data_IF_858613911641
#
_entry.id   IF_858613911641
#
_cell.length_a   1.000
_cell.length_b   1.000
_cell.length_c   1.000
_cell.angle_alpha   90.00
_cell.angle_beta   90.00
_cell.angle_gamma   90.00
#
_symmetry.space_group_name_H-M   'P 1'
#
loop_
_entity.id
_entity.type
_entity.pdbx_description
1 polymer ?
#
# COMPACT_ATOMS: atom_id res chain seq x y z
N UNK A 1 9.26 4.12 11.31
CA UNK A 1 8.11 4.92 11.36
C UNK A 1 8.12 5.37 10.68
N UNK A 2 7.43 6.05 10.15
CA UNK A 2 6.47 7.07 9.31
C UNK A 2 7.13 8.55 9.95
N UNK A 3 7.76 9.98 9.72
CA UNK A 3 7.63 11.00 10.14
C UNK A 3 6.42 11.57 10.11
N UNK A 4 6.36 12.33 11.00
CA UNK A 4 5.03 12.64 11.24
C UNK A 4 3.70 12.18 11.29
N UNK A 5 3.50 10.59 11.88
CA UNK A 5 2.41 9.77 11.72
C UNK A 5 1.59 10.19 12.72
N UNK A 6 1.94 10.54 13.89
CA UNK A 6 1.69 10.82 14.71
C UNK A 6 0.37 11.95 15.09
N UNK A 7 0.78 13.19 14.47
CA UNK A 7 0.06 13.96 13.36
C UNK A 7 -1.42 13.41 12.76
N UNK A 8 -1.07 12.58 12.56
CA UNK A 8 -2.08 11.90 11.05
C UNK A 8 -3.10 11.07 12.69
N UNK A 9 -2.65 10.07 13.34
CA UNK A 9 -3.22 9.51 14.24
C UNK A 9 -4.40 10.07 14.94
N UNK A 10 -3.36 11.62 15.48
CA UNK A 10 -4.57 12.27 16.08
C UNK A 10 -5.72 12.62 15.50
N UNK A 11 -5.27 12.99 14.14
CA UNK A 11 -6.80 14.06 13.70
C UNK A 11 -7.81 12.75 13.00
N UNK A 12 -7.50 11.60 12.83
CA UNK A 12 -8.02 10.89 12.09
C UNK A 12 -8.38 9.38 13.44
N UNK A 13 -8.07 9.79 14.34
CA UNK A 13 -8.69 9.03 15.53
C UNK A 13 -10.19 8.14 16.00
N UNK A 14 -11.00 8.88 14.90
CA UNK A 14 -12.66 9.06 15.16
C UNK A 14 -13.08 8.42 13.64
N UNK A 15 -12.29 8.13 12.61
CA UNK A 15 -12.15 7.80 11.39
C UNK A 15 -11.46 6.66 11.34
N UNK A 16 -10.99 6.01 11.87
CA UNK A 16 -9.68 4.27 10.79
C UNK A 16 -11.19 3.50 10.25
N UNK A 17 -12.40 3.67 10.35
CA UNK A 17 -13.18 2.40 9.63
C UNK A 17 -12.69 3.31 8.23
N UNK A 18 -12.58 4.53 7.78
CA UNK A 18 -12.63 5.11 6.52
C UNK A 18 -11.07 5.63 5.65
N UNK A 19 -10.35 4.51 6.20
CA UNK A 19 -9.28 4.36 5.25
C UNK A 19 -8.14 3.31 5.90
N UNK A 20 -7.79 2.91 4.88
CA UNK A 20 -6.34 2.03 5.38
C UNK A 20 -5.45 2.36 4.53
N UNK A 21 -4.09 2.17 5.44
CA UNK A 21 -2.65 2.92 5.08
C UNK A 21 -2.51 1.55 4.29
N UNK A 22 -1.82 1.26 3.26
CA UNK A 22 -0.98 0.41 2.92
C UNK A 22 0.87 0.83 2.27
N UNK A 23 1.21 -0.01 1.55
CA UNK A 23 2.30 0.14 0.77
C UNK A 23 3.67 0.15 1.75
N UNK A 24 4.24 0.72 1.16
CA UNK A 24 5.44 1.48 2.11
C UNK A 24 5.25 1.45 3.99
N UNK A 25 4.49 2.64 4.32
CA UNK A 25 4.12 2.94 5.61
C UNK A 25 3.55 1.72 6.43
N UNK A 26 2.57 1.25 5.75
CA UNK A 26 2.01 -0.16 6.29
C UNK A 26 2.85 -1.42 6.82
N UNK A 27 3.73 -1.17 5.96
CA UNK A 27 5.34 -2.54 6.30
C UNK A 27 6.30 -1.75 7.16
N UNK A 28 6.12 -1.10 7.59
CA UNK A 28 6.82 -0.40 8.55
C UNK A 28 6.39 -0.23 9.89
N UNK A 29 4.73 0.26 9.77
CA UNK A 29 4.23 0.19 11.03
C UNK A 29 4.59 -1.10 11.47
N UNK A 30 3.64 -2.04 10.67
CA UNK A 30 3.63 -3.32 11.02
C UNK A 30 5.40 -4.06 11.81
N UNK A 31 6.27 -3.97 10.97
CA UNK A 31 7.42 -4.31 11.67
C UNK A 31 7.87 -3.49 12.78
N UNK A 32 8.11 -2.45 12.93
CA UNK A 32 8.19 -1.86 13.76
C UNK A 32 7.29 -2.50 15.32
N UNK A 33 5.85 -2.69 15.21
CA UNK A 33 4.89 -3.55 16.15
C UNK A 33 5.75 -5.03 16.33
N UNK A 34 6.45 -5.36 15.32
CA UNK A 34 7.44 -6.85 15.81
C UNK A 34 8.53 -6.49 16.14
N UNK A 35 9.21 -4.97 16.91
CA UNK A 35 10.33 -4.79 16.87
C UNK A 35 11.44 -5.30 15.76
N UNK A 36 11.04 -5.30 14.72
CA UNK A 36 12.10 -5.66 13.37
C UNK A 36 12.03 -4.17 12.62
N UNK A 37 13.54 -3.83 11.99
CA UNK A 37 13.54 -3.18 11.53
C UNK A 37 13.36 -3.03 10.03
N UNK A 38 12.35 -2.10 9.47
CA UNK A 38 11.94 -2.00 8.12
C UNK A 38 12.78 -0.76 7.29
N UNK A 39 12.97 -1.06 5.74
CA UNK A 39 13.56 0.41 5.59
C UNK A 39 12.84 1.48 5.23
N UNK A 40 13.18 2.44 5.40
CA UNK A 40 12.28 3.58 5.58
C UNK A 40 11.86 4.29 4.06
N UNK A 41 10.53 4.38 4.77
CA UNK A 41 9.72 4.71 3.55
C UNK A 41 9.01 6.26 3.86
N UNK A 42 8.74 7.08 2.89
CA UNK A 42 8.42 8.72 2.90
C UNK A 42 7.23 8.97 3.01
N UNK A 43 6.35 7.48 1.87
CA UNK A 43 5.12 7.85 1.27
C UNK A 43 3.67 7.39 2.01
N UNK A 44 3.50 8.27 2.64
CA UNK A 44 1.77 7.48 3.20
C UNK A 44 0.74 7.44 2.25
N UNK A 45 1.23 5.97 1.98
CA UNK A 45 -0.41 5.07 0.78
C UNK A 45 -1.64 4.89 1.38
N UNK A 46 -2.75 5.71 1.77
CA UNK A 46 -3.91 5.90 2.01
C UNK A 46 -5.05 5.07 0.87
N UNK A 47 -5.74 4.02 1.30
CA UNK A 47 -7.05 3.86 0.51
C UNK A 47 -8.35 4.48 1.28
N UNK A 48 -9.14 5.03 0.85
CA UNK A 48 -10.13 5.58 1.22
C UNK A 48 -11.33 4.77 1.14
N UNK A 49 -11.81 4.82 2.48
CA UNK A 49 -13.32 3.40 2.24
C UNK A 49 -14.29 4.53 2.64
N UNK A 50 -15.13 5.18 1.50
CA UNK A 50 -16.00 5.94 1.79
C UNK A 50 -17.51 5.45 1.36
N UNK A 51 -17.81 4.68 2.27
CA UNK A 51 -19.39 4.45 2.20
C UNK A 51 -20.05 5.21 3.17
N UNK A 52 -21.28 4.85 3.74
CA UNK A 52 -22.34 6.13 4.30
C UNK A 52 -21.49 7.57 5.27
N UNK A 53 -20.17 7.14 5.71
CA UNK A 53 -19.80 8.47 6.26
C UNK A 53 -18.47 9.47 4.95
N UNK A 54 -18.73 9.04 4.36
CA UNK A 54 -17.57 10.26 3.28
C UNK A 54 -17.41 11.64 3.02
N UNK A 55 -18.74 12.13 3.88
CA UNK A 55 -18.51 13.73 3.90
C UNK A 55 -17.80 14.12 4.74
N UNK A 56 -18.15 13.26 6.15
CA UNK A 56 -17.22 13.97 7.19
C UNK A 56 -15.71 13.90 7.38
N UNK A 57 -15.55 12.62 6.66
CA UNK A 57 -14.16 12.48 6.71
C UNK A 57 -13.34 13.16 5.51
N UNK A 58 -13.96 13.20 4.48
CA UNK A 58 -13.32 14.33 3.47
C UNK A 58 -13.30 15.88 4.44
N UNK A 59 -14.17 16.58 4.68
CA UNK A 59 -14.02 17.78 5.56
C UNK A 59 -12.39 17.54 6.26
N UNK A 60 -12.52 16.68 7.25
CA UNK A 60 -11.55 16.54 8.58
C UNK A 60 -10.34 16.18 7.38
N UNK A 61 -9.97 15.86 6.59
CA UNK A 61 -9.06 15.43 5.88
C UNK A 61 -8.11 16.70 5.01
N UNK A 62 -9.43 17.43 4.51
CA UNK A 62 -8.86 18.68 3.90
C UNK A 62 -8.52 19.91 4.83
N UNK A 63 -9.44 19.92 6.10
CA UNK A 63 -8.47 20.79 7.10
C UNK A 63 -7.49 20.26 7.66
N UNK A 64 -7.24 18.80 7.73
CA UNK A 64 -5.55 18.50 7.93
C UNK A 64 -4.81 19.01 6.84
N UNK A 65 -5.15 18.45 5.85
CA UNK A 65 -4.15 19.10 4.14
C UNK A 65 -3.97 20.59 4.52
N UNK A 66 -4.72 21.44 4.36
CA UNK A 66 -4.67 22.72 4.67
C UNK A 66 -3.95 23.68 6.08
N UNK A 67 -4.34 23.12 6.99
CA UNK A 67 -3.36 22.82 8.54
C UNK A 67 -2.08 22.62 8.49
N UNK A 68 -1.41 21.96 7.52
CA UNK A 68 -0.13 21.32 6.95
C UNK A 68 0.48 21.95 6.03
N UNK A 69 -0.27 22.61 5.11
CA UNK A 69 0.36 23.64 4.25
C UNK A 69 0.57 22.92 3.04
N UNK A 70 0.37 21.63 2.99
CA UNK A 70 0.33 20.58 1.15
C UNK A 70 0.31 21.45 0.35
N UNK A 71 1.62 20.97 -0.77
CA UNK A 71 0.74 20.90 -2.04
C UNK A 71 0.06 19.92 -2.42
N UNK A 72 -0.28 19.86 -3.48
CA UNK A 72 -1.33 18.71 -4.04
C UNK A 72 -0.97 18.88 -5.69
N UNK A 73 -0.61 17.42 -6.35
CA UNK A 73 -1.16 16.72 -7.63
C UNK A 73 -2.29 16.26 -7.50
N UNK A 74 -2.88 15.62 -8.56
CA UNK A 74 -4.40 15.25 -8.71
C UNK A 74 -4.43 14.67 -10.01
N UNK A 75 -4.64 13.56 -10.45
CA UNK A 75 -4.99 13.05 -11.65
C UNK A 75 -6.56 12.34 -11.96
N UNK A 76 -6.91 13.28 -12.69
CA UNK A 76 -8.63 12.95 -13.00
C UNK A 76 -8.64 11.88 -13.75
N UNK A 77 -8.95 10.93 -13.44
CA UNK A 77 -9.12 9.50 -14.22
C UNK A 77 -10.93 9.22 -14.30
N UNK A 78 -11.59 8.69 -15.36
CA UNK A 78 -13.07 8.62 -15.22
C UNK A 78 -13.23 7.06 -14.30
N UNK A 79 -12.16 6.71 -13.84
CA UNK A 79 -12.48 5.47 -13.33
C UNK A 79 -11.33 5.30 -11.86
N UNK A 80 -10.94 6.62 -11.58
CA UNK A 80 -10.14 6.56 -10.16
C UNK A 80 -9.29 8.48 -9.61
N UNK A 81 -10.28 8.81 -8.92
CA UNK A 81 -9.44 9.41 -8.46
C UNK A 81 -7.95 9.53 -7.42
N UNK A 82 -6.56 9.93 -7.67
CA UNK A 82 -5.52 10.17 -7.09
C UNK A 82 -5.13 11.31 -7.20
N UNK A 83 -4.80 11.59 -5.37
CA UNK A 83 -4.36 13.19 -4.88
C UNK A 83 -2.82 12.96 -4.13
N UNK A 84 -2.14 13.22 -4.85
CA UNK A 84 -0.58 13.14 -3.95
C UNK A 84 -0.29 14.51 -3.41
N UNK A 85 -0.08 14.44 -1.74
CA UNK A 85 0.00 15.76 -1.07
C UNK A 85 1.46 15.62 -0.73
N UNK A 86 2.16 16.95 -0.86
CA UNK A 86 3.37 16.67 -0.66
C UNK A 86 3.84 18.40 -0.14
N UNK A 87 5.47 18.28 0.42
CA UNK A 87 5.74 19.42 1.29
C UNK A 87 5.01 19.92 2.29
N UNK A 88 4.34 19.49 3.22
CA UNK A 88 4.14 20.14 4.18
C UNK A 88 4.90 20.68 4.87
N UNK A 89 4.56 21.58 6.30
CA UNK A 89 5.15 22.07 7.21
C UNK A 89 5.58 21.05 8.20
N UNK A 90 6.61 21.19 8.91
CA UNK A 90 7.41 19.91 9.97
C UNK A 90 6.04 19.35 10.58
N UNK A 91 6.49 17.94 11.36
CA UNK A 91 5.61 17.70 12.32
C UNK A 91 4.61 16.88 11.47
N UNK A 92 4.05 16.79 9.97
CA UNK A 92 3.32 15.94 9.02
C UNK A 92 4.08 14.64 8.24
N UNK A 93 3.70 13.69 7.68
CA UNK A 93 3.96 13.05 6.45
C UNK A 93 4.04 13.78 5.73
N UNK A 94 5.49 13.94 5.16
CA UNK A 94 6.24 14.38 4.45
C UNK A 94 5.65 14.47 2.63
N UNK A 95 4.81 12.94 2.44
CA UNK A 95 3.97 12.67 1.35
C UNK A 95 2.65 11.66 1.80
N UNK A 96 1.99 12.61 1.16
CA UNK A 96 0.12 11.45 1.24
C UNK A 96 0.01 11.43 -0.04
N UNK A 97 -0.27 10.09 -0.48
CA UNK A 97 -0.99 9.16 -1.57
C UNK A 97 -2.53 8.39 -1.26
N UNK A 98 -3.17 9.23 -2.02
CA UNK A 98 -4.48 9.37 -1.61
C UNK A 98 -5.54 8.17 -2.49
N UNK A 99 -5.94 7.27 -2.67
CA UNK A 99 -6.21 6.35 -3.54
C UNK A 99 -8.18 5.96 -3.39
N UNK A 100 -9.04 6.11 -4.26
CA UNK A 100 -10.44 6.19 -4.19
C UNK A 100 -10.98 5.38 -5.20
N UNK A 101 -12.03 4.27 -4.76
CA UNK A 101 -12.22 3.55 -6.21
C UNK A 101 -13.79 3.69 -6.69
N UNK A 102 -14.28 5.18 -6.38
CA UNK A 102 -15.42 5.75 -6.67
C UNK A 102 -15.57 7.43 -7.12
N UNK A 103 -16.34 7.79 -8.18
CA UNK A 103 -16.28 8.83 -8.50
C UNK A 103 -16.85 10.08 -7.98
N UNK A 104 -17.88 10.29 -7.08
CA UNK A 104 -18.66 10.79 -6.09
C UNK A 104 -17.98 11.58 -5.26
N UNK A 105 -16.79 11.14 -5.18
CA UNK A 105 -15.44 11.97 -4.17
C UNK A 105 -14.87 12.35 -4.76
N UNK A 106 -15.41 13.68 -5.40
CA UNK A 106 -14.57 14.84 -6.31
C UNK A 106 -14.61 15.63 -4.85
N UNK A 107 -13.07 15.70 -4.08
CA UNK A 107 -12.58 16.41 -3.42
C UNK A 107 -12.66 17.59 -4.65
N UNK A 108 -13.40 18.27 -4.40
CA UNK A 108 -13.33 19.59 -4.96
C UNK A 108 -11.99 19.88 -4.49
N UNK A 109 -11.00 20.68 -4.89
CA UNK A 109 -9.58 20.66 -4.69
C UNK A 109 -9.96 22.44 -5.02
N UNK A 110 -9.90 22.55 -3.38
CA UNK A 110 -10.38 23.62 -2.80
C UNK A 110 -8.78 25.03 -3.37
N UNK A 111 -9.09 25.98 -3.97
CA UNK A 111 -8.99 27.49 -3.91
C UNK A 111 -7.16 27.35 -3.03
N UNK A 112 -6.06 27.77 -3.39
CA UNK A 112 -4.76 27.51 -2.85
C UNK A 112 -3.97 26.34 -3.01
N UNK A 113 -4.24 25.43 -3.56
CA UNK A 113 -3.61 24.31 -3.86
C UNK A 113 -2.69 24.15 -5.17
N UNK A 114 -1.28 24.01 -5.06
CA UNK A 114 -0.66 23.82 -5.88
C UNK A 114 -0.27 22.66 -6.71
N UNK A 115 -1.05 22.52 -8.16
CA UNK A 115 -0.72 21.12 -8.73
C UNK A 115 0.79 20.43 -9.01
N UNK A 116 0.88 19.47 -8.97
CA UNK A 116 2.06 18.68 -9.34
C UNK A 116 2.28 17.51 -10.30
N UNK A 117 3.26 17.05 -10.54
CA UNK A 117 3.09 15.57 -11.55
C UNK A 117 3.35 14.56 -10.98
N UNK A 118 2.97 13.40 -11.23
CA UNK A 118 2.61 12.15 -10.70
C UNK A 118 3.51 11.06 -11.23
N UNK A 119 4.09 9.98 -10.54
CA UNK A 119 4.95 9.06 -11.29
C UNK A 119 4.13 7.96 -11.31
N UNK A 120 4.81 6.98 -12.60
CA UNK A 120 4.36 5.59 -13.29
C UNK A 120 3.96 4.70 -11.86
N UNK A 121 4.80 4.32 -10.84
CA UNK A 121 4.23 3.64 -9.47
C UNK A 121 3.05 3.54 -9.21
N UNK A 122 2.13 4.70 -9.22
CA UNK A 122 0.96 4.81 -8.70
C UNK A 122 0.04 4.11 -10.01
N UNK A 123 0.45 3.52 -10.74
CA UNK A 123 -0.12 2.79 -11.65
C UNK A 123 -0.28 1.06 -12.04
N UNK A 124 0.49 0.41 -11.03
CA UNK A 124 0.11 -0.74 -10.26
C UNK A 124 -0.96 -1.01 -8.86
N UNK A 125 -0.54 0.51 -8.30
CA UNK A 125 -1.40 0.31 -7.06
C UNK A 125 -2.77 0.99 -7.53
N UNK A 126 -3.41 1.29 -8.38
CA UNK A 126 -4.44 1.88 -9.38
C UNK A 126 -5.35 0.88 -9.96
N UNK A 127 -4.27 -0.05 -10.80
CA UNK A 127 -4.76 -1.61 -11.06
C UNK A 127 -5.04 -2.13 -10.32
N UNK A 128 -4.53 -2.68 -9.10
CA UNK A 128 -5.17 -3.59 -7.67
C UNK A 128 -6.31 -3.09 -7.18
N UNK A 129 -6.54 -1.63 -7.23
CA UNK A 129 -7.48 -1.01 -6.35
C UNK A 129 -8.89 -1.09 -7.34
N UNK A 130 -8.66 -1.00 -8.77
CA UNK A 130 -9.91 -1.05 -9.32
C UNK A 130 -10.48 -2.50 -9.62
N UNK A 131 -9.64 -3.55 -9.30
CA UNK A 131 -10.18 -4.63 -9.36
C UNK A 131 -10.97 -5.32 -7.73
N UNK A 132 -12.05 -6.15 -7.92
CA UNK A 132 -13.21 -6.54 -6.89
C UNK A 132 -12.55 -7.58 -6.51
N UNK A 133 -11.55 -8.35 -6.64
CA UNK A 133 -10.99 -9.42 -6.30
C UNK A 133 -10.25 -8.97 -5.01
N UNK A 134 -9.27 -7.53 -5.48
CA UNK A 134 -7.82 -7.14 -5.17
C UNK A 134 -8.93 -6.30 -3.43
N UNK A 135 -9.82 -5.46 -4.36
CA UNK A 135 -10.56 -4.42 -2.93
C UNK A 135 -11.06 -5.13 -1.85
N UNK A 136 -11.78 -6.32 -2.20
CA UNK A 136 -12.36 -7.47 -0.82
C UNK A 136 -11.63 -7.84 -0.40
N UNK A 137 -10.18 -8.38 -1.24
CA UNK A 137 -9.29 -8.98 -0.32
C UNK A 137 -8.68 -7.94 0.52
N UNK A 138 -8.52 -7.08 0.43
CA UNK A 138 -8.21 -5.76 1.00
C UNK A 138 -9.12 -5.35 2.52
N UNK A 139 -10.32 -5.57 1.93
CA UNK A 139 -11.37 -4.94 3.03
C UNK A 139 -11.05 -6.27 4.39
N UNK A 140 -11.23 -7.20 3.87
CA UNK A 140 -11.10 -9.01 5.00
C UNK A 140 -9.43 -8.07 5.87
N UNK A 141 -8.64 -7.77 5.07
CA UNK A 141 -7.08 -7.43 5.73
C UNK A 141 -6.75 -6.60 6.65
N UNK A 142 -7.81 -5.72 6.98
CA UNK A 142 -7.46 -4.56 7.91
C UNK A 142 -7.45 -4.62 9.18
N UNK A 143 -6.66 -4.18 9.87
CA UNK A 143 -6.20 -4.19 11.51
C UNK A 143 -5.93 -2.69 11.61
N UNK A 144 -6.66 -2.44 13.15
CA UNK A 144 -5.98 -1.07 13.87
C UNK A 144 -4.66 -1.16 14.87
N UNK A 145 -3.58 -0.47 14.79
CA UNK A 145 -2.54 -0.74 15.04
C UNK A 145 -2.18 0.65 15.32
N UNK A 146 -2.12 0.39 16.82
CA UNK A 146 -1.61 2.15 17.64
C UNK A 146 -3.01 3.08 17.21
N UNK A 147 -4.41 2.78 16.78
CA UNK A 147 -5.45 3.76 16.51
C UNK A 147 -5.20 4.02 15.34
N UNK A 148 -4.20 3.75 14.48
CA UNK A 148 -4.37 3.47 12.95
C UNK A 148 -4.69 2.27 11.90
N UNK A 149 -5.75 2.48 10.93
CA UNK A 149 -5.62 1.28 10.38
C UNK A 149 -4.90 1.12 9.27
N UNK A 150 -4.54 -0.05 9.34
CA UNK A 150 -3.55 -0.67 8.34
C UNK A 150 -3.89 -2.03 7.59
N UNK A 151 -3.05 -2.09 6.54
CA UNK A 151 -3.26 -3.56 5.82
C UNK A 151 -2.33 -4.67 6.87
N UNK A 152 -2.86 -5.81 6.84
CA UNK A 152 -1.89 -7.13 7.86
C UNK A 152 -0.92 -7.18 6.86
N UNK A 153 0.06 -7.70 7.22
CA UNK A 153 1.27 -8.56 6.71
C UNK A 153 0.71 -9.35 5.28
N UNK A 154 -0.07 -10.24 5.47
CA UNK A 154 -0.54 -11.56 5.19
C UNK A 154 -1.21 -10.83 3.80
N UNK A 155 -1.74 -9.64 4.10
CA UNK A 155 -2.39 -9.14 2.91
C UNK A 155 -2.25 -7.85 2.08
N UNK A 156 -1.03 -7.50 2.72
CA UNK A 156 -0.27 -6.56 1.76
C UNK A 156 0.98 -7.76 0.77
N UNK A 157 1.18 -8.86 1.43
CA UNK A 157 1.92 -9.83 0.47
C UNK A 157 1.37 -9.80 -0.74
N UNK A 158 0.45 -10.12 -1.36
CA UNK A 158 0.00 -10.70 -2.61
C UNK A 158 -0.09 -8.72 -3.17
N UNK A 159 -0.60 -7.61 -2.54
CA UNK A 159 -0.18 -6.62 -3.42
C UNK A 159 1.16 -6.52 -3.96
N UNK A 160 2.21 -6.57 -3.29
CA UNK A 160 3.38 -6.61 -3.49
C UNK A 160 3.90 -7.60 -4.41
N UNK A 161 3.22 -8.99 -4.67
CA UNK A 161 3.45 -9.84 -5.36
C UNK A 161 2.84 -9.67 -7.50
N UNK A 162 1.57 -8.89 -6.79
CA UNK A 162 0.87 -8.04 -7.91
C UNK A 162 1.78 -7.15 -8.63
N UNK A 163 2.16 -6.07 -7.83
CA UNK A 163 3.04 -5.03 -8.37
C UNK A 163 4.19 -5.21 -8.96
N UNK A 164 4.79 -6.34 -8.19
CA UNK A 164 5.93 -7.21 -8.88
C UNK A 164 5.60 -7.54 -10.11
N UNK A 165 4.79 -8.17 -10.76
CA UNK A 165 4.40 -8.56 -11.86
C UNK A 165 3.82 -7.76 -12.88
N UNK A 166 3.06 -7.17 -12.43
CA UNK A 166 2.49 -5.90 -13.34
C UNK A 166 3.75 -5.24 -13.66
N UNK A 167 4.96 -4.61 -12.80
CA UNK A 167 6.26 -3.56 -13.36
C UNK A 167 7.26 -4.88 -14.24
N UNK A 168 6.71 -5.94 -14.01
CA UNK A 168 7.17 -7.16 -15.15
C UNK A 168 7.02 -7.12 -16.37
N UNK A 169 6.29 -7.33 -16.68
CA UNK A 169 4.72 -7.36 -17.52
C UNK A 169 5.45 -5.84 -18.23
N UNK A 170 4.99 -4.65 -17.61
CA UNK A 170 5.22 -3.35 -18.71
C UNK A 170 6.94 -3.29 -18.72
N UNK A 171 7.93 -3.97 -18.13
CA UNK A 171 9.17 -3.68 -18.38
C UNK A 171 9.13 -5.08 -19.95
N UNK A 172 8.66 -5.80 -19.99
CA UNK A 172 8.39 -6.59 -21.24
C UNK A 172 7.97 -6.13 -22.57
N UNK A 173 7.05 -5.20 -22.24
CA UNK A 173 6.42 -4.18 -23.02
C UNK A 173 6.90 -3.03 -23.68
N UNK A 174 8.45 -2.87 -23.05
CA UNK A 174 9.55 -1.64 -23.75
C UNK A 174 8.83 -0.73 -22.75
N UNK A 175 8.27 -1.04 -21.88
CA UNK A 175 7.62 0.56 -20.99
C UNK A 175 8.73 0.99 -20.02
N UNK A 176 9.31 2.11 -19.38
CA UNK A 176 10.07 2.55 -18.72
C UNK A 176 9.74 2.14 -17.16
N UNK A 177 10.51 1.04 -16.76
CA UNK A 177 10.11 0.45 -15.16
C UNK A 177 11.19 0.98 -14.49
N UNK A 178 10.97 1.31 -12.81
CA UNK A 178 11.98 1.91 -12.12
C UNK A 178 12.78 0.32 -11.30
N UNK A 179 13.83 -0.05 -12.00
CA UNK A 179 14.67 -1.12 -11.41
C UNK A 179 14.34 -1.07 -10.05
N UNK A 180 14.74 0.26 -9.67
CA UNK A 180 14.86 -0.25 -7.41
C UNK A 180 13.24 -0.39 -7.37
N UNK A 181 12.46 0.07 -7.83
CA UNK A 181 10.64 -0.35 -7.61
C UNK A 181 10.41 -1.64 -7.62
N UNK A 182 11.15 -2.57 -9.05
CA UNK A 182 11.08 -3.50 -8.87
C UNK A 182 11.43 -4.62 -8.41
N UNK A 183 12.73 -3.97 -7.82
CA UNK A 183 13.36 -5.30 -6.56
C UNK A 183 12.64 -4.68 -5.26
N UNK A 184 12.30 -3.79 -5.20
CA UNK A 184 11.98 -3.31 -3.46
C UNK A 184 10.23 -4.12 -3.39
N UNK A 185 9.43 -4.35 -4.27
CA UNK A 185 8.37 -5.28 -4.57
C UNK A 185 8.48 -6.59 -4.07
N UNK A 186 9.68 -7.05 -5.00
CA UNK A 186 9.67 -8.55 -4.63
C UNK A 186 10.54 -9.17 -3.44
N UNK A 187 11.49 -8.19 -2.40
CA UNK A 187 12.06 -8.01 -1.52
C UNK A 187 11.17 -8.06 -0.34
N UNK A 188 10.41 -7.38 -0.48
CA UNK A 188 8.58 -6.41 0.80
C UNK A 188 8.11 -7.99 0.97
N UNK A 189 7.49 -9.22 0.07
CA UNK A 189 6.86 -10.00 0.16
C UNK A 189 7.98 -11.28 0.90
N UNK A 190 9.15 -11.10 0.99
CA UNK A 190 9.89 -11.99 1.90
C UNK A 190 10.28 -11.16 3.29
N UNK A 191 10.38 -9.95 2.95
CA UNK A 191 10.85 -9.25 4.18
C UNK A 191 9.50 -9.09 5.21
N UNK A 192 8.34 -9.55 4.68
CA UNK A 192 7.10 -9.22 5.60
C UNK A 192 6.85 -11.05 6.21
N UNK A 193 7.44 -12.09 5.39
CA UNK A 193 7.51 -13.27 6.09
C UNK A 193 7.54 -13.43 7.82
N UNK A 194 8.60 -12.33 8.00
CA UNK A 194 9.08 -12.77 9.51
C UNK A 194 8.13 -12.37 10.21
N UNK A 195 7.30 -11.56 10.03
CA UNK A 195 5.89 -11.61 10.84
C UNK A 195 4.62 -12.21 10.94
N UNK A 196 4.04 -12.71 9.87
CA UNK A 196 3.09 -13.72 9.06
C UNK A 196 2.51 -14.66 10.35
N UNK A 197 1.51 -15.25 10.54
CA UNK A 197 1.46 -16.99 10.85
C UNK A 197 1.48 -17.62 10.19
N UNK A 198 2.44 -18.40 9.77
CA UNK A 198 2.47 -19.80 8.93
C UNK A 198 1.22 -20.50 8.41
N UNK A 199 0.37 -20.95 9.92
CA UNK A 199 -0.38 -21.59 9.91
C UNK A 199 -2.09 -21.35 9.48
N UNK A 200 -1.68 -19.97 9.35
CA UNK A 200 -3.48 -19.12 9.11
C UNK A 200 -3.70 -19.61 7.75
N UNK A 201 -4.73 -19.55 7.42
CA UNK A 201 -5.35 -20.06 5.89
C UNK A 201 -6.15 -18.55 5.56
N UNK A 202 -5.68 -18.14 4.03
CA UNK A 202 -6.17 -16.78 3.65
C UNK A 202 -6.77 -17.51 2.23
N UNK A 203 -8.06 -17.26 2.51
CA UNK A 203 -8.80 -17.79 1.29
C UNK A 203 -8.27 -16.71 0.04
N UNK A 204 -7.81 -17.14 -0.93
CA UNK A 204 -7.69 -15.85 -2.05
C UNK A 204 -8.69 -16.50 -3.53
N UNK A 205 -8.95 -15.83 -3.86
CA UNK A 205 -9.50 -16.13 -5.20
C UNK A 205 -9.28 -14.73 -6.72
N UNK A 206 -9.93 -15.30 -7.51
CA UNK A 206 -10.18 -14.54 -9.27
C UNK A 206 -8.44 -13.96 -9.25
N UNK A 207 -8.34 -12.80 -9.75
CA UNK A 207 -7.08 -12.36 -9.93
C UNK A 207 -6.19 -12.19 -8.58
N UNK A 208 -6.50 -12.28 -7.27
CA UNK A 208 -5.46 -12.71 -6.31
C UNK A 208 -5.04 -13.75 -5.93
N UNK A 209 -5.68 -14.53 -6.48
CA UNK A 209 -5.14 -16.67 -6.30
C UNK A 209 -3.86 -16.26 -7.31
N UNK A 210 -4.36 -15.87 -8.60
CA UNK A 210 -3.49 -16.23 -10.06
C UNK A 210 -2.46 -15.22 -10.33
N UNK A 211 -2.52 -14.13 -9.27
CA UNK A 211 -0.98 -13.40 -9.07
C UNK A 211 0.00 -13.99 -7.99
N UNK A 212 -1.06 -14.52 -7.00
CA UNK A 212 0.10 -15.23 -6.06
C UNK A 212 0.71 -16.46 -6.73
N UNK A 213 -0.35 -17.28 -7.75
CA UNK A 213 0.47 -18.63 -8.37
C UNK A 213 1.37 -18.12 -9.17
N UNK A 214 1.19 -16.96 -10.24
CA UNK A 214 1.90 -16.47 -10.93
C UNK A 214 3.13 -15.87 -10.38
N UNK A 215 3.62 -15.45 -9.54
CA UNK A 215 4.46 -14.93 -8.49
C UNK A 215 5.16 -15.93 -8.47
N UNK A 216 4.90 -17.08 -7.27
CA UNK A 216 5.31 -18.48 -6.66
C UNK A 216 5.85 -19.29 -7.78
N UNK A 217 5.17 -19.40 -9.05
CA UNK A 217 5.81 -19.82 -10.15
C UNK A 217 7.67 -19.00 -10.87
N UNK A 218 7.48 -17.90 -10.75
CA UNK A 218 8.43 -17.01 -11.24
C UNK A 218 9.51 -16.99 -10.01
N UNK A 219 9.63 -17.20 -8.99
CA UNK A 219 10.05 -17.20 -7.93
C UNK A 219 10.93 -18.60 -8.11
N UNK A 220 10.37 -19.38 -8.49
CA UNK A 220 11.33 -20.58 -8.62
C UNK A 220 12.59 -20.99 -9.39
N UNK A 221 12.74 -19.96 -10.75
CA UNK A 221 13.47 -19.33 -11.23
C UNK A 221 14.34 -18.14 -11.06
N UNK A 222 14.24 -17.52 -10.03
CA UNK A 222 14.62 -16.18 -9.55
C UNK A 222 16.01 -16.26 -8.38
N UNK A 223 16.75 -15.95 -8.35
CA UNK A 223 17.80 -16.29 -6.88
C UNK A 223 17.12 -14.95 -6.11
N UNK A 224 16.96 -15.32 -4.99
CA UNK A 224 16.44 -14.81 -3.51
C UNK A 224 17.69 -14.90 -2.32
N UNK A 225 18.34 -13.73 -1.90
CA UNK A 225 18.93 -13.86 -0.57
C UNK A 225 18.13 -13.35 0.38
N UNK A 226 17.68 -14.67 0.72
CA UNK A 226 16.67 -14.74 1.81
C UNK A 226 17.31 -14.17 3.17
N UNK A 227 18.26 -14.34 3.10
CA UNK A 227 19.07 -14.10 4.61
C UNK A 227 19.39 -12.71 4.86
N UNK A 228 19.67 -12.06 3.42
CA UNK A 228 19.43 -10.16 3.48
C UNK A 228 18.52 -9.74 3.80
N UNK A 229 17.42 -10.85 3.79
CA UNK A 229 16.10 -10.02 4.27
C UNK A 229 15.23 -10.63 5.39
N UNK A 230 16.28 -10.91 6.45
CA UNK A 230 16.17 -10.93 7.99
C UNK A 230 15.58 -12.93 7.59
N UNK A 231 15.27 -13.66 7.17
CA UNK A 231 14.49 -14.83 6.95
C UNK A 231 16.34 -16.03 7.39
N UNK A 232 15.63 -16.99 8.06
CA UNK A 232 16.51 -18.15 8.50
C UNK A 232 16.14 -19.52 7.77
N UNK A 233 15.53 -19.24 6.88
CA UNK A 233 14.88 -20.41 5.99
C UNK A 233 15.34 -20.21 4.70
N UNK A 234 15.38 -21.66 3.65
CA UNK A 234 15.39 -21.32 2.20
C UNK A 234 14.50 -20.86 1.33
N UNK A 235 14.79 -20.31 0.42
CA UNK A 235 14.40 -19.94 -0.67
C UNK A 235 12.87 -20.77 -0.86
N UNK A 236 13.17 -21.97 -1.04
CA UNK A 236 12.60 -23.21 -1.09
C UNK A 236 11.22 -23.16 -0.14
N UNK A 237 11.73 -22.79 1.54
CA UNK A 237 11.00 -22.84 2.27
C UNK A 237 10.21 -21.73 2.35
N UNK A 238 10.17 -20.91 2.07
CA UNK A 238 10.23 -19.49 2.12
C UNK A 238 8.30 -19.30 0.89
N UNK A 239 8.74 -20.05 -0.34
CA UNK A 239 7.71 -20.04 -1.44
C UNK A 239 6.63 -21.48 -0.93
N UNK A 240 7.29 -22.45 0.01
CA UNK A 240 6.34 -23.23 1.02
C UNK A 240 5.35 -22.67 1.77
N UNK A 241 5.82 -21.76 2.70
CA UNK A 241 5.10 -21.01 3.14
C UNK A 241 4.20 -20.16 2.59
N UNK A 242 4.91 -19.09 2.29
CA UNK A 242 3.69 -18.65 0.86
C UNK A 242 2.54 -19.88 0.58
N UNK A 243 3.00 -20.74 -0.03
CA UNK A 243 2.20 -21.39 -0.79
C UNK A 243 1.45 -22.26 0.27
N UNK A 244 1.41 -22.71 1.41
CA UNK A 244 0.84 -22.95 2.36
C UNK A 244 -0.40 -22.02 3.24
N UNK A 245 0.19 -20.77 3.35
CA UNK A 245 -0.57 -19.47 4.01
C UNK A 245 -2.15 -19.45 2.87
N UNK A 246 -1.64 -19.12 1.17
CA UNK A 246 -2.77 -18.79 0.64
C UNK A 246 -3.44 -20.01 0.08
N UNK A 247 -5.05 -20.30 0.31
CA UNK A 247 -5.96 -21.11 -0.57
C UNK A 247 -6.64 -20.68 -1.85
#
# INVERSE_FOLDING_TARGET
MVEGIQSFREKFKDYEANYTIIGGAACDILMAEADIDFRLTKDLDIILILEDSSEKFAKVFWEYIKEAGYKCGWKNSEKMHFYRFTEPKPGYPIMIELFSRKPGYQLEVEEGIIPIHIDDDVSSLSAILLNDDFYNFMMEGRTLIDGISVLRAEYLIPFKMYAWLDLGKRKQRGEHVNDRDFKKHKNDVFRLLQIINPEEKIISTGLVKDSIEEFLDKMKSESIRVEQLGLNISQEDALKVLHNVYQ
#
